data_IF_325817226796
#
_entry.id   IF_325817226796
#
_cell.length_a   1.000
_cell.length_b   1.000
_cell.length_c   1.000
_cell.angle_alpha   90.00
_cell.angle_beta   90.00
_cell.angle_gamma   90.00
#
_symmetry.space_group_name_H-M   'P 1'
#
loop_
_entity.id
_entity.type
_entity.pdbx_description
1 polymer ?
#
# COMPACT_ATOMS: atom_id res chain seq x y z
N UNK A 1 -47.12 22.99 20.79
CA UNK A 1 -46.53 22.32 19.57
C UNK A 1 -46.41 20.93 19.84
N UNK A 2 -47.29 19.97 19.52
CA UNK A 2 -46.81 18.72 19.53
C UNK A 2 -45.60 17.54 20.03
N UNK A 3 -45.27 16.97 20.99
CA UNK A 3 -44.09 16.30 21.62
C UNK A 3 -43.44 15.60 19.74
N UNK A 4 -42.00 15.77 19.88
CA UNK A 4 -41.55 14.76 18.45
C UNK A 4 -41.03 13.03 18.58
N UNK A 5 -41.56 12.94 20.33
CA UNK A 5 -41.19 11.46 20.36
C UNK A 5 -42.10 10.57 19.92
N UNK A 6 -41.52 9.32 19.18
CA UNK A 6 -41.71 8.58 18.23
C UNK A 6 -41.59 9.07 16.76
N UNK A 7 -41.53 10.55 16.00
CA UNK A 7 -40.89 10.81 14.88
C UNK A 7 -39.68 10.60 14.18
N UNK A 8 -39.51 9.64 13.35
CA UNK A 8 -38.59 9.70 12.82
C UNK A 8 -38.33 10.19 11.52
N UNK A 9 -36.63 10.71 11.20
CA UNK A 9 -36.44 11.41 10.34
C UNK A 9 -36.42 10.60 9.06
N UNK A 10 -36.68 11.09 7.70
CA UNK A 10 -36.82 11.35 6.46
C UNK A 10 -35.03 10.78 5.95
N UNK A 11 -33.92 10.19 7.00
CA UNK A 11 -32.70 9.80 6.77
C UNK A 11 -32.60 8.32 7.50
N UNK A 12 -33.84 8.06 8.27
CA UNK A 12 -34.13 6.77 9.04
C UNK A 12 -33.60 7.43 10.28
N UNK A 13 -32.81 8.47 10.73
CA UNK A 13 -32.38 8.95 11.80
C UNK A 13 -33.54 9.10 12.83
N UNK A 14 -33.54 8.91 14.22
CA UNK A 14 -34.22 9.35 15.44
C UNK A 14 -33.80 10.77 15.90
N UNK A 15 -33.71 11.70 15.38
CA UNK A 15 -33.82 13.24 15.54
C UNK A 15 -33.89 14.04 16.76
N UNK A 16 -32.84 13.78 17.68
CA UNK A 16 -32.93 15.34 19.06
C UNK A 16 -33.06 16.56 18.86
N UNK A 17 -33.37 16.86 17.61
CA UNK A 17 -32.94 18.46 16.91
C UNK A 17 -34.27 18.38 16.30
N UNK A 18 -35.78 19.24 16.23
CA UNK A 18 -36.31 19.16 15.58
C UNK A 18 -37.23 20.59 15.77
N UNK A 19 -38.14 21.03 14.95
CA UNK A 19 -38.84 22.25 15.34
C UNK A 19 -40.31 21.85 14.39
N UNK A 20 -41.29 22.02 14.90
CA UNK A 20 -43.02 22.30 13.54
C UNK A 20 -43.01 24.04 13.15
N UNK A 21 -42.99 23.96 11.96
CA UNK A 21 -42.98 25.02 11.14
C UNK A 21 -44.36 25.67 10.41
N UNK A 22 -45.07 26.25 10.61
CA UNK A 22 -46.21 27.10 10.36
C UNK A 22 -46.67 27.09 8.63
N UNK A 23 -47.35 27.62 8.25
CA UNK A 23 -47.49 28.07 6.60
C UNK A 23 -46.54 29.11 6.51
N UNK A 24 -46.62 30.29 7.47
CA UNK A 24 -46.15 31.63 7.14
C UNK A 24 -44.78 31.49 7.78
N UNK A 25 -44.18 30.25 8.20
CA UNK A 25 -42.65 29.94 8.08
C UNK A 25 -42.21 30.20 9.86
N UNK A 26 -43.45 30.38 10.09
CA UNK A 26 -42.68 30.63 11.61
C UNK A 26 -42.41 28.91 12.26
N UNK A 27 -41.72 29.00 13.26
CA UNK A 27 -41.12 27.72 14.11
C UNK A 27 -41.42 27.79 15.53
N UNK A 28 -41.73 26.47 15.91
CA UNK A 28 -42.11 26.22 17.16
C UNK A 28 -41.18 25.26 17.57
N UNK A 29 -40.81 25.23 19.18
CA UNK A 29 -40.37 23.90 19.62
C UNK A 29 -41.43 22.92 20.13
N UNK A 30 -41.14 21.62 20.61
CA UNK A 30 -41.88 20.68 20.94
C UNK A 30 -42.19 21.41 22.30
N UNK A 31 -43.76 21.68 22.72
CA UNK A 31 -44.43 22.45 23.50
C UNK A 31 -44.93 23.77 24.06
N UNK A 32 -44.35 24.61 22.63
CA UNK A 32 -44.40 25.79 22.34
C UNK A 32 -45.84 26.08 22.54
N UNK A 33 -46.20 27.39 23.05
CA UNK A 33 -47.64 27.54 22.47
C UNK A 33 -48.18 28.14 20.88
N UNK A 34 -48.91 27.38 19.98
CA UNK A 34 -49.19 27.44 18.44
C UNK A 34 -50.57 28.45 18.89
N UNK A 35 -50.64 29.66 17.97
CA UNK A 35 -51.99 30.78 17.97
C UNK A 35 -52.62 29.71 17.69
N UNK A 36 -53.76 29.94 17.71
CA UNK A 36 -55.37 29.48 17.53
C UNK A 36 -55.28 29.17 15.93
N UNK A 37 -55.16 30.50 15.01
CA UNK A 37 -55.10 30.01 13.67
C UNK A 37 -54.50 29.62 12.52
N UNK A 38 -53.32 29.01 13.50
CA UNK A 38 -52.56 27.92 12.59
C UNK A 38 -53.00 26.71 12.46
N UNK A 39 -53.53 26.62 11.09
CA UNK A 39 -54.13 25.08 11.33
C UNK A 39 -53.16 23.71 10.28
N UNK A 40 -52.06 24.03 10.25
CA UNK A 40 -51.03 22.99 9.94
C UNK A 40 -49.56 23.91 10.38
N UNK A 41 -49.15 22.49 10.74
CA UNK A 41 -47.35 22.35 11.20
C UNK A 41 -46.99 20.85 10.13
N UNK A 42 -45.60 21.43 9.89
CA UNK A 42 -44.68 20.87 9.23
C UNK A 42 -43.58 20.40 10.25
N UNK A 43 -43.09 19.65 10.13
CA UNK A 43 -42.38 18.65 11.12
C UNK A 43 -40.51 19.19 9.72
N UNK A 44 -40.02 20.09 10.50
CA UNK A 44 -38.71 20.17 10.28
C UNK A 44 -37.73 19.55 11.11
N UNK A 45 -36.64 18.96 10.25
CA UNK A 45 -36.03 18.11 11.12
C UNK A 45 -34.43 19.28 10.71
N UNK A 46 -33.73 19.44 11.87
CA UNK A 46 -32.47 19.94 11.84
C UNK A 46 -31.17 18.93 11.15
N UNK A 47 -30.95 18.89 10.24
CA UNK A 47 -29.58 17.96 10.13
C UNK A 47 -28.40 18.49 11.12
N UNK A 48 -28.38 17.17 11.72
CA UNK A 48 -27.15 17.83 12.81
C UNK A 48 -25.70 17.42 12.02
N UNK A 49 -25.20 18.23 12.00
CA UNK A 49 -23.93 18.76 11.20
C UNK A 49 -22.78 17.88 12.51
N UNK A 50 -21.54 17.00 11.88
CA UNK A 50 -20.28 16.95 13.02
C UNK A 50 -19.11 17.60 12.51
N UNK A 51 -18.33 17.69 13.63
CA UNK A 51 -17.14 17.79 12.86
C UNK A 51 -15.89 16.96 12.28
N UNK A 52 -15.26 17.14 11.31
CA UNK A 52 -13.90 16.59 10.95
C UNK A 52 -12.85 17.16 11.04
N UNK A 53 -11.97 17.09 12.08
CA UNK A 53 -10.53 17.31 12.46
C UNK A 53 -9.65 16.69 12.19
N UNK A 54 -8.59 17.68 11.55
CA UNK A 54 -7.36 17.02 11.19
C UNK A 54 -6.32 17.33 11.37
N UNK A 55 -5.42 16.69 12.49
CA UNK A 55 -3.67 17.04 13.14
C UNK A 55 -3.07 16.02 12.60
N UNK A 56 -2.21 16.76 12.40
CA UNK A 56 -0.73 16.03 11.33
C UNK A 56 0.08 15.87 12.54
N UNK A 57 1.25 14.83 12.25
CA UNK A 57 2.53 14.61 13.14
C UNK A 57 3.38 14.07 11.89
N UNK A 58 4.89 14.94 11.98
CA UNK A 58 5.51 14.72 10.94
C UNK A 58 5.71 16.37 10.08
N UNK A 59 6.17 16.18 8.99
CA UNK A 59 6.83 16.73 8.11
C UNK A 59 5.30 16.71 6.85
N UNK A 60 4.60 17.64 6.46
CA UNK A 60 3.02 17.46 5.91
C UNK A 60 1.99 18.62 6.22
N UNK A 61 0.82 18.51 4.70
CA UNK A 61 -0.13 18.88 5.11
C UNK A 61 -1.22 17.77 5.03
N UNK A 62 -2.23 18.16 5.59
CA UNK A 62 -3.67 17.19 5.54
C UNK A 62 -4.86 17.91 5.59
N UNK A 63 -6.05 17.55 4.89
CA UNK A 63 -7.71 18.10 4.90
C UNK A 63 -8.46 16.90 4.47
N UNK A 64 -9.51 17.55 4.44
CA UNK A 64 -10.74 16.46 4.65
C UNK A 64 -11.46 17.56 3.65
N UNK A 65 -12.55 16.61 2.48
CA UNK A 65 -13.64 16.91 1.65
C UNK A 65 -13.89 17.88 2.13
N UNK A 66 -14.75 18.02 3.78
CA UNK A 66 -15.60 18.73 4.62
C UNK A 66 -14.88 19.21 6.17
N UNK A 67 -15.13 20.01 6.38
CA UNK A 67 -14.77 20.23 7.76
C UNK A 67 -16.35 20.13 8.61
N UNK A 68 -17.47 20.26 8.04
CA UNK A 68 -18.32 19.89 8.88
C UNK A 68 -19.13 18.97 7.74
N UNK A 69 -20.11 17.88 8.09
CA UNK A 69 -20.40 17.19 7.44
C UNK A 69 -22.19 16.57 8.08
N UNK A 70 -23.12 16.12 7.61
CA UNK A 70 -24.53 15.46 8.09
C UNK A 70 -23.68 13.73 7.98
N UNK A 71 -24.50 13.02 8.77
CA UNK A 71 -23.98 11.66 9.07
C UNK A 71 -24.65 11.18 7.69
N UNK A 72 -23.68 10.06 7.22
CA UNK A 72 -23.39 9.22 6.10
C UNK A 72 -23.06 10.11 4.93
N UNK A 73 -22.62 11.37 4.96
CA UNK A 73 -21.60 12.00 4.00
C UNK A 73 -20.56 11.19 4.01
N UNK A 74 -20.03 10.63 2.81
CA UNK A 74 -18.73 10.37 2.30
C UNK A 74 -18.12 11.66 2.44
N UNK A 75 -16.81 11.47 3.18
CA UNK A 75 -15.75 12.28 3.76
C UNK A 75 -14.10 11.39 2.76
N UNK A 76 -13.79 12.58 2.25
CA UNK A 76 -12.64 12.38 1.37
C UNK A 76 -11.20 12.89 2.39
N UNK A 77 -10.32 12.48 2.37
CA UNK A 77 -9.42 13.06 3.27
C UNK A 77 -8.11 12.78 2.30
N UNK A 78 -7.65 13.55 2.29
CA UNK A 78 -6.28 14.30 1.34
C UNK A 78 -4.71 14.76 2.41
N UNK A 79 -4.14 14.28 2.10
CA UNK A 79 -2.62 14.21 2.63
C UNK A 79 -1.60 14.54 1.20
N UNK A 80 -0.56 15.50 1.77
CA UNK A 80 0.71 15.73 1.32
C UNK A 80 1.85 16.34 2.00
N UNK A 81 2.75 14.95 1.87
CA UNK A 81 3.83 15.11 2.77
C UNK A 81 4.83 16.25 2.31
N UNK A 82 5.32 16.92 3.39
CA UNK A 82 6.59 17.74 2.99
C UNK A 82 7.73 16.89 2.31
N UNK A 83 8.73 18.36 1.30
CA UNK A 83 10.04 17.19 0.89
C UNK A 83 10.94 16.57 2.17
N UNK A 84 10.94 15.75 1.93
CA UNK A 84 11.64 14.21 2.65
C UNK A 84 11.07 13.95 3.71
N UNK A 85 9.61 13.59 3.37
CA UNK A 85 8.44 13.10 4.32
C UNK A 85 7.98 12.31 3.31
N UNK A 86 7.47 10.96 3.87
CA UNK A 86 6.18 10.27 3.27
C UNK A 86 5.19 10.66 3.83
N UNK A 87 3.66 10.14 3.44
CA UNK A 87 2.86 9.74 4.45
C UNK A 87 2.55 8.21 4.59
N UNK A 88 2.82 7.81 6.02
CA UNK A 88 2.79 7.12 6.13
C UNK A 88 0.96 6.13 6.58
N UNK A 89 0.19 7.02 7.10
CA UNK A 89 -1.33 6.16 7.52
C UNK A 89 -2.00 7.59 7.93
N UNK A 90 -3.02 7.30 8.15
CA UNK A 90 -4.64 7.83 8.43
C UNK A 90 -4.46 6.41 10.19
N UNK A 91 -4.61 8.01 11.33
CA UNK A 91 -4.47 6.79 12.75
C UNK A 91 -6.14 7.67 13.26
N UNK A 92 -7.72 7.14 13.38
CA UNK A 92 -8.70 7.67 14.15
C UNK A 92 -8.30 7.77 15.56
N UNK A 93 -8.34 9.37 15.94
CA UNK A 93 -8.15 9.38 17.01
C UNK A 93 -9.67 9.12 17.88
N UNK A 94 -10.81 9.42 17.24
CA UNK A 94 -12.22 9.55 17.76
C UNK A 94 -13.02 9.29 16.12
N UNK A 95 -14.58 8.55 16.56
CA UNK A 95 -14.70 7.98 17.20
C UNK A 95 -13.96 6.50 17.51
N UNK A 96 -13.90 5.73 18.14
CA UNK A 96 -13.40 4.55 18.58
C UNK A 96 -13.99 3.42 17.19
N UNK A 97 -13.28 2.43 16.50
CA UNK A 97 -14.22 2.11 16.12
C UNK A 97 -14.50 2.51 13.82
N UNK A 98 -14.47 3.68 14.02
CA UNK A 98 -13.82 4.36 12.55
C UNK A 98 -12.90 3.51 11.51
N UNK A 99 -13.54 3.37 10.37
CA UNK A 99 -12.37 2.24 9.55
C UNK A 99 -12.70 4.00 8.25
N UNK A 100 -11.21 3.78 7.95
CA UNK A 100 -10.67 4.68 7.12
C UNK A 100 -9.95 3.62 5.99
N UNK A 101 -10.46 3.66 4.59
CA UNK A 101 -10.39 3.15 3.74
C UNK A 101 -10.13 3.44 1.91
N UNK A 102 -8.89 3.49 1.94
CA UNK A 102 -8.23 4.13 0.62
C UNK A 102 -8.21 5.97 1.16
N UNK A 103 -8.30 6.43 1.91
CA UNK A 103 -8.28 7.72 2.91
C UNK A 103 -10.11 8.47 2.65
N UNK A 104 -10.74 7.47 2.67
CA UNK A 104 -11.82 7.74 2.97
C UNK A 104 -12.64 6.80 3.85
N UNK A 105 -13.79 7.57 4.65
CA UNK A 105 -14.93 7.49 5.38
C UNK A 105 -16.27 7.87 5.56
N UNK A 106 -17.18 7.19 6.06
CA UNK A 106 -18.56 7.59 5.89
C UNK A 106 -18.84 8.40 7.40
N UNK A 107 -19.13 9.48 7.44
CA UNK A 107 -19.70 10.42 8.67
C UNK A 107 -20.37 9.45 9.28
N UNK A 108 -20.29 9.12 11.09
CA UNK A 108 -20.86 8.77 11.69
C UNK A 108 -21.60 9.87 12.48
N UNK A 109 -22.58 9.34 13.75
CA UNK A 109 -23.10 10.37 14.44
C UNK A 109 -22.95 11.11 15.09
N UNK A 110 -20.89 11.15 14.76
CA UNK A 110 -20.45 11.49 15.89
C UNK A 110 -19.26 12.79 15.36
N UNK A 111 -18.57 13.28 16.02
CA UNK A 111 -17.37 14.41 15.97
C UNK A 111 -16.35 13.13 15.63
N UNK A 112 -15.10 13.39 14.05
CA UNK A 112 -14.31 12.63 13.89
C UNK A 112 -13.16 13.40 14.01
N UNK A 113 -12.40 13.04 14.81
CA UNK A 113 -10.97 13.40 14.62
C UNK A 113 -9.78 11.98 13.94
N UNK A 114 -9.13 12.98 13.18
CA UNK A 114 -8.21 11.73 12.60
C UNK A 114 -6.86 12.50 11.84
N UNK A 115 -5.91 11.73 12.51
CA UNK A 115 -4.47 12.29 12.57
C UNK A 115 -3.88 11.90 11.40
N UNK A 116 -3.10 12.49 10.48
CA UNK A 116 -2.17 12.31 9.37
C UNK A 116 -0.77 12.21 9.87
N UNK A 117 0.20 10.90 9.83
CA UNK A 117 1.40 10.96 10.52
C UNK A 117 2.05 10.52 8.92
N UNK A 118 3.32 11.48 8.65
CA UNK A 118 4.20 11.76 7.94
C UNK A 118 5.84 11.58 8.51
N UNK A 119 6.40 10.32 7.74
CA UNK A 119 7.37 10.34 8.47
C UNK A 119 8.53 10.72 7.29
N UNK A 120 9.75 11.13 8.19
CA UNK A 120 11.22 11.56 7.52
C UNK A 120 12.21 10.49 6.94
N UNK A 121 12.17 10.50 5.27
CA UNK A 121 12.75 9.66 4.42
C UNK A 121 13.86 10.29 3.70
N UNK A 122 14.25 11.69 4.22
CA UNK A 122 15.34 12.54 3.68
C UNK A 122 16.96 11.38 3.58
N UNK A 123 16.95 10.54 4.34
CA UNK A 123 18.14 9.84 4.46
C UNK A 123 17.99 8.34 4.06
N UNK A 124 19.53 7.86 3.63
CA UNK A 124 19.20 6.47 3.28
C UNK A 124 18.99 5.53 4.75
N UNK A 125 18.36 5.10 4.56
CA UNK A 125 17.41 3.93 6.04
C UNK A 125 18.71 3.17 5.81
N UNK A 126 19.84 2.79 5.56
CA UNK A 126 20.34 2.41 6.12
C UNK A 126 21.86 1.76 5.41
N UNK A 127 23.25 0.94 5.75
CA UNK A 127 24.39 1.21 4.72
C UNK A 127 25.11 0.28 3.79
N UNK A 128 23.53 -0.68 3.42
CA UNK A 128 23.82 -1.80 2.43
C UNK A 128 24.26 -0.86 1.40
N UNK A 129 25.76 -1.58 0.86
CA UNK A 129 25.97 -1.66 -0.60
C UNK A 129 25.06 -2.25 -1.58
N UNK A 130 24.65 -1.32 -2.33
CA UNK A 130 23.36 -1.82 -3.69
C UNK A 130 23.98 -3.48 -4.41
N UNK A 131 23.86 -3.71 -4.63
CA UNK A 131 23.94 -5.05 -5.45
C UNK A 131 23.90 -6.23 -4.82
N UNK A 132 23.52 -5.97 -3.81
CA UNK A 132 23.96 -7.58 -2.84
C UNK A 132 22.61 -8.47 -2.74
N UNK A 133 22.66 -9.42 -2.21
CA UNK A 133 21.62 -10.39 -2.37
C UNK A 133 21.67 -10.61 -0.80
N UNK A 134 19.91 -10.87 -0.04
CA UNK A 134 19.45 -11.34 1.15
C UNK A 134 18.19 -12.06 0.74
N UNK A 135 18.27 -12.41 1.69
CA UNK A 135 17.15 -14.11 1.76
C UNK A 135 16.01 -13.51 2.61
N UNK A 136 14.94 -13.80 2.10
CA UNK A 136 13.59 -13.49 2.75
C UNK A 136 12.54 -14.31 3.08
N UNK A 137 11.70 -14.79 4.12
CA UNK A 137 10.95 -15.81 4.64
C UNK A 137 10.05 -15.24 4.12
N UNK A 138 9.32 -15.65 2.90
CA UNK A 138 7.98 -15.33 2.31
C UNK A 138 6.99 -16.53 2.37
N UNK A 139 7.36 -17.71 3.18
CA UNK A 139 6.48 -19.36 3.52
C UNK A 139 5.16 -18.85 3.88
N UNK A 140 5.17 -17.71 4.80
CA UNK A 140 3.99 -17.18 5.98
C UNK A 140 2.87 -16.76 5.09
N UNK A 141 3.34 -15.93 3.73
CA UNK A 141 2.40 -14.87 2.87
C UNK A 141 1.75 -15.59 2.11
N UNK A 142 0.59 -15.34 2.03
CA UNK A 142 -0.61 -15.37 0.80
C UNK A 142 -0.43 -14.85 -0.12
N UNK A 143 0.47 -15.56 -1.38
CA UNK A 143 0.98 -14.94 -2.26
C UNK A 143 0.03 -15.86 -3.50
N UNK A 144 -0.71 -15.27 -3.95
CA UNK A 144 -1.78 -16.10 -5.17
C UNK A 144 -0.59 -16.55 -6.78
N UNK A 145 -1.02 -17.33 -7.28
CA UNK A 145 -0.83 -17.91 -8.36
C UNK A 145 0.27 -19.54 -7.68
N UNK A 146 0.59 -20.28 -9.22
CA UNK A 146 1.81 -21.40 -9.02
C UNK A 146 3.31 -20.74 -8.24
N UNK A 147 4.24 -21.28 -7.29
CA UNK A 147 5.09 -20.82 -6.76
C UNK A 147 6.25 -21.25 -8.11
N UNK A 148 6.94 -20.68 -8.27
CA UNK A 148 8.23 -20.31 -9.37
C UNK A 148 8.71 -21.94 -9.07
N UNK A 149 9.32 -22.84 -10.37
CA UNK A 149 10.23 -23.78 -10.05
C UNK A 149 11.86 -23.21 -10.05
N UNK A 150 11.83 -21.84 -10.41
CA UNK A 150 13.24 -21.87 -10.75
C UNK A 150 13.60 -21.19 -9.28
N UNK A 151 12.87 -20.98 -8.58
CA UNK A 151 13.38 -20.27 -6.93
C UNK A 151 14.31 -21.31 -6.26
N UNK A 152 14.99 -20.95 -5.85
CA UNK A 152 16.27 -21.66 -4.96
C UNK A 152 15.52 -23.04 -4.27
N UNK A 153 14.58 -22.05 -3.74
CA UNK A 153 13.62 -22.71 -2.48
C UNK A 153 12.19 -22.68 -2.60
N UNK A 154 11.80 -24.11 -2.77
CA UNK A 154 10.17 -24.18 -3.17
C UNK A 154 9.37 -23.52 -2.17
N UNK A 155 9.85 -23.96 -0.73
CA UNK A 155 9.29 -23.69 0.14
C UNK A 155 9.14 -22.11 0.65
N UNK A 156 9.51 -21.53 -0.19
CA UNK A 156 10.15 -20.09 -0.41
C UNK A 156 10.52 -19.14 1.54
N UNK A 157 11.01 -20.12 1.88
CA UNK A 157 11.76 -19.91 3.04
C UNK A 157 12.72 -19.04 2.93
N UNK A 158 13.52 -19.37 2.24
CA UNK A 158 14.48 -18.44 1.99
C UNK A 158 14.37 -17.58 -0.17
N UNK A 159 13.73 -16.58 -0.19
CA UNK A 159 13.58 -16.16 -1.31
C UNK A 159 14.52 -15.10 -1.39
N UNK A 160 15.59 -15.54 -2.56
CA UNK A 160 16.39 -14.26 -2.51
C UNK A 160 15.99 -13.00 -3.49
N UNK A 161 16.62 -11.78 -2.97
CA UNK A 161 16.32 -10.17 -2.90
C UNK A 161 17.50 -9.63 -2.94
N UNK A 162 18.02 -8.84 -4.67
CA UNK A 162 18.74 -8.20 -4.38
C UNK A 162 18.59 -6.29 -3.54
N UNK A 163 18.99 -5.91 -2.83
CA UNK A 163 19.16 -4.82 -2.54
C UNK A 163 19.73 -3.59 -3.39
N UNK A 164 18.38 -2.61 -4.32
CA UNK A 164 18.32 -2.27 -5.26
C UNK A 164 18.94 -0.59 -4.73
N UNK A 165 19.19 0.11 -3.06
CA UNK A 165 19.24 1.11 -2.95
C UNK A 165 17.74 2.24 -2.70
N UNK A 166 18.85 3.11 -2.81
CA UNK A 166 17.39 4.22 -2.74
C UNK A 166 17.02 4.51 -4.28
N UNK A 167 15.52 4.46 -4.33
CA UNK A 167 14.95 4.75 -5.65
C UNK A 167 14.28 6.42 -5.24
N UNK A 168 14.57 7.09 -6.38
CA UNK A 168 14.01 8.27 -6.58
C UNK A 168 13.12 8.81 -6.76
N UNK A 169 12.13 9.81 -5.43
CA UNK A 169 11.00 9.94 -6.25
C UNK A 169 10.73 10.25 -7.17
N UNK A 170 9.15 9.68 -7.90
CA UNK A 170 8.88 10.76 -8.74
C UNK A 170 7.53 10.80 -8.53
N UNK A 171 6.45 11.52 -9.57
CA UNK A 171 5.04 11.75 -9.95
C UNK A 171 4.24 11.39 -10.93
N UNK A 172 3.72 10.89 -10.84
CA UNK A 172 2.48 10.08 -12.01
C UNK A 172 1.61 11.50 -12.19
N UNK A 173 1.62 11.67 -13.49
CA UNK A 173 0.58 12.81 -14.05
C UNK A 173 -0.80 11.96 -13.51
N UNK A 174 -2.15 12.97 -13.36
CA UNK A 174 -3.29 12.72 -12.97
C UNK A 174 -3.96 11.90 -14.45
N UNK A 175 -3.38 11.91 -15.47
CA UNK A 175 -3.90 10.99 -16.38
C UNK A 175 -2.98 9.80 -16.26
N UNK A 176 -1.74 9.43 -15.61
CA UNK A 176 -0.85 7.93 -15.74
C UNK A 176 -1.30 7.57 -14.29
N UNK A 177 -2.22 8.17 -13.06
CA UNK A 177 -2.15 7.61 -11.90
C UNK A 177 -3.74 7.16 -12.02
N UNK A 178 -3.49 5.97 -11.65
CA UNK A 178 -5.40 5.60 -11.62
C UNK A 178 -6.25 5.52 -10.64
N UNK A 179 -5.72 5.77 -9.36
CA UNK A 179 -6.38 6.09 -8.45
C UNK A 179 -5.04 7.27 -7.42
N UNK A 180 -5.56 8.09 -6.62
CA UNK A 180 -4.91 9.40 -6.00
C UNK A 180 -4.00 8.42 -4.77
N UNK A 181 -4.76 7.16 -4.09
CA UNK A 181 -4.07 6.58 -3.59
C UNK A 181 -2.55 5.95 -4.31
N UNK A 182 -2.55 5.67 -5.29
CA UNK A 182 -1.41 5.30 -5.98
C UNK A 182 -0.18 6.11 -6.43
N UNK A 183 -1.22 7.37 -7.05
CA UNK A 183 -0.44 8.52 -7.37
C UNK A 183 0.47 9.14 -5.87
N UNK A 184 0.31 8.55 -4.61
CA UNK A 184 0.86 8.95 -3.49
C UNK A 184 2.11 7.81 -3.43
N UNK A 185 2.03 7.17 -3.58
CA UNK A 185 2.93 5.48 -3.13
C UNK A 185 4.54 6.20 -3.93
N UNK A 186 4.36 6.81 -4.92
CA UNK A 186 6.18 7.08 -5.79
C UNK A 186 6.54 8.49 -5.59
N UNK A 187 5.94 9.27 -4.76
CA UNK A 187 6.04 10.43 -4.10
C UNK A 187 7.21 11.11 -3.11
N UNK A 188 8.09 9.43 -2.89
CA UNK A 188 8.94 9.99 -2.01
C UNK A 188 10.19 9.16 -2.52
N UNK A 189 11.41 9.34 -2.03
CA UNK A 189 12.39 8.76 -2.23
C UNK A 189 12.31 7.48 -0.95
N UNK A 190 12.82 6.27 -1.59
CA UNK A 190 12.63 5.17 -0.51
C UNK A 190 13.84 4.34 -1.27
N UNK A 191 14.11 2.91 -0.38
CA UNK A 191 14.91 2.05 -0.56
C UNK A 191 14.27 0.77 -0.93
N UNK A 192 14.92 0.00 -1.77
CA UNK A 192 14.25 -1.37 -2.05
C UNK A 192 14.83 -2.56 -1.99
N UNK A 193 14.60 -3.49 -1.61
CA UNK A 193 15.30 -4.71 -2.39
C UNK A 193 14.01 -5.48 -3.65
N UNK A 194 14.58 -6.17 -4.53
CA UNK A 194 13.92 -6.51 -5.58
C UNK A 194 14.35 -7.76 -5.75
N UNK A 195 12.96 -8.87 -5.81
CA UNK A 195 13.17 -10.47 -5.78
C UNK A 195 13.77 -11.04 -7.17
N UNK A 196 14.51 -11.39 -7.14
CA UNK A 196 15.93 -12.04 -7.82
C UNK A 196 14.57 -12.95 -9.07
N UNK A 197 13.72 -13.40 -8.66
CA UNK A 197 12.75 -14.57 -9.64
C UNK A 197 11.54 -13.66 -9.58
N UNK A 198 10.37 -14.10 -9.84
CA UNK A 198 9.11 -14.19 -10.03
C UNK A 198 9.06 -14.99 -8.88
N UNK A 199 8.56 -14.50 -8.01
CA UNK A 199 7.76 -15.44 -6.83
C UNK A 199 6.69 -16.46 -6.85
N UNK A 200 5.59 -16.35 -7.63
CA UNK A 200 4.61 -17.06 -8.33
C UNK A 200 5.02 -16.30 -9.84
N UNK A 201 3.94 -17.47 -10.10
CA UNK A 201 3.34 -17.35 -11.66
C UNK A 201 2.04 -17.98 -12.03
N UNK A 202 1.37 -17.63 -13.07
CA UNK A 202 -0.16 -18.22 -13.74
C UNK A 202 -0.72 -17.47 -12.91
N UNK A 203 -0.73 -15.79 -12.43
CA UNK A 203 -1.37 -14.93 -11.72
C UNK A 203 -2.08 -13.83 -12.25
N UNK A 204 -3.70 -13.48 -11.90
CA UNK A 204 -3.84 -11.86 -12.56
C UNK A 204 -3.92 -11.27 -11.29
N UNK A 205 -3.28 -9.69 -12.50
CA UNK A 205 -3.04 -8.63 -11.65
C UNK A 205 -4.33 -8.71 -10.54
N UNK A 206 -5.63 -8.86 -10.89
CA UNK A 206 -7.10 -9.09 -9.70
C UNK A 206 -6.76 -9.80 -8.40
N UNK A 207 -6.18 -10.79 -8.59
CA UNK A 207 -5.82 -11.68 -7.88
C UNK A 207 -4.57 -11.48 -6.63
N UNK A 208 -3.75 -10.68 -7.13
CA UNK A 208 -2.48 -10.47 -6.51
C UNK A 208 -3.05 -8.77 -5.51
N UNK A 209 -4.31 -7.67 -6.37
CA UNK A 209 -5.04 -6.83 -5.96
C UNK A 209 -5.68 -6.79 -4.76
N UNK A 210 -6.30 -8.01 -4.94
CA UNK A 210 -7.57 -8.85 -3.82
C UNK A 210 -6.60 -8.98 -2.30
N UNK A 211 -5.37 -9.29 -2.44
CA UNK A 211 -4.26 -9.63 -1.59
C UNK A 211 -3.57 -8.84 -0.95
N UNK A 212 -4.12 -7.34 -1.52
CA UNK A 212 -2.84 -6.09 -0.94
C UNK A 212 -1.57 -6.08 -1.92
N UNK A 213 -1.15 -7.18 -2.49
CA UNK A 213 0.30 -7.14 -3.17
C UNK A 213 0.28 -6.55 -4.63
N UNK A 214 -0.44 -5.30 -4.68
CA UNK A 214 0.19 -5.13 -5.82
C UNK A 214 0.57 -3.53 -5.15
N UNK A 215 -0.16 -2.26 -4.29
CA UNK A 215 -0.21 -1.22 -3.51
C UNK A 215 0.85 -1.33 -2.54
N UNK A 216 0.40 -2.23 -2.04
CA UNK A 216 1.63 -2.94 -0.83
C UNK A 216 0.48 -3.30 0.49
N UNK A 217 1.25 -4.12 1.29
CA UNK A 217 0.99 -5.51 2.20
C UNK A 217 2.09 -5.39 2.85
N UNK A 218 1.80 -4.97 4.43
CA UNK A 218 3.15 -5.36 5.53
C UNK A 218 3.49 -6.65 5.63
N UNK A 219 5.12 -6.67 5.79
CA UNK A 219 5.57 -7.81 5.84
C UNK A 219 6.76 -7.29 6.81
N UNK A 220 6.87 -8.23 7.91
CA UNK A 220 8.04 -8.33 8.76
C UNK A 220 8.94 -9.38 8.83
N UNK A 221 10.20 -8.57 8.64
CA UNK A 221 11.48 -9.86 8.96
C UNK A 221 12.78 -9.47 9.62
N UNK A 222 13.31 -10.06 10.39
CA UNK A 222 14.54 -9.97 11.36
C UNK A 222 13.62 -8.94 12.03
N UNK A 223 12.65 -8.41 12.64
CA UNK A 223 12.85 -7.55 13.46
C UNK A 223 12.68 -6.44 12.29
N UNK A 224 12.48 -6.11 11.25
CA UNK A 224 12.17 -4.76 9.92
C UNK A 224 10.67 -5.08 9.65
N UNK A 225 9.96 -3.74 9.12
CA UNK A 225 8.76 -3.90 8.64
C UNK A 225 9.46 -3.47 7.48
N UNK A 226 8.43 -3.99 6.42
CA UNK A 226 8.41 -3.87 5.32
C UNK A 226 7.33 -3.45 4.55
N UNK A 227 7.23 -2.52 3.28
CA UNK A 227 5.94 -3.01 2.31
C UNK A 227 6.61 -4.19 1.39
N UNK A 228 5.58 -4.88 1.37
CA UNK A 228 5.70 -5.87 -0.06
C UNK A 228 4.43 -5.52 -1.56
N UNK A 229 5.32 -5.15 -2.14
CA UNK A 229 3.92 -4.44 -3.29
C UNK A 229 4.64 -4.54 -4.84
N UNK A 230 4.00 -4.82 -5.93
CA UNK A 230 4.70 -4.88 -7.11
C UNK A 230 5.17 -3.20 -7.59
N UNK A 231 6.72 -3.31 -8.39
CA UNK A 231 6.92 -2.43 -9.00
C UNK A 231 6.47 -1.46 -9.61
N UNK A 232 6.45 0.01 -9.62
CA UNK A 232 5.88 0.41 -10.96
C UNK A 232 6.50 0.61 -11.52
N UNK A 233 6.12 0.66 -13.03
CA UNK A 233 6.86 0.21 -14.42
C UNK A 233 6.29 1.21 -15.49
N UNK A 234 6.49 2.95 -15.24
CA UNK A 234 5.51 3.55 -15.93
C UNK A 234 4.02 2.97 -16.17
N UNK A 235 3.46 4.02 -16.89
CA UNK A 235 2.47 4.01 -17.32
C UNK A 235 2.06 4.04 -19.08
N UNK A 236 2.62 4.57 -19.39
CA UNK A 236 3.18 4.25 -21.14
C UNK A 236 4.52 4.07 -21.38
N UNK A 237 4.51 3.03 -23.15
CA UNK A 237 5.90 2.91 -22.89
C UNK A 237 6.42 4.16 -24.48
N UNK A 238 7.82 4.29 -24.22
CA UNK A 238 8.57 4.77 -25.22
C UNK A 238 8.47 4.11 -26.68
N UNK A 239 8.62 4.88 -27.75
CA UNK A 239 8.11 4.33 -28.71
C UNK A 239 9.15 3.27 -29.34
N UNK A 240 10.03 3.06 -28.53
CA UNK A 240 10.72 1.64 -29.35
C UNK A 240 10.62 0.40 -27.88
N UNK A 241 8.72 0.64 -27.18
CA UNK A 241 8.94 -0.08 -25.96
C UNK A 241 9.45 -0.76 -25.36
N UNK A 242 10.78 -0.16 -24.85
CA UNK A 242 11.74 -0.38 -23.77
C UNK A 242 11.96 -0.10 -22.76
N UNK A 243 11.62 1.27 -22.37
CA UNK A 243 10.99 2.41 -21.25
C UNK A 243 9.46 2.50 -20.81
N UNK A 244 9.40 2.64 -19.74
CA UNK A 244 8.20 3.20 -19.20
C UNK A 244 8.27 5.06 -19.25
N UNK A 245 6.85 5.33 -19.13
CA UNK A 245 6.89 6.71 -18.87
C UNK A 245 6.05 6.89 -17.84
N UNK A 246 6.27 8.18 -16.68
CA UNK A 246 7.48 8.20 -16.75
C UNK A 246 8.91 7.41 -16.36
N UNK A 247 9.78 7.70 -16.63
CA UNK A 247 11.28 7.17 -17.07
C UNK A 247 12.25 7.01 -15.86
N UNK A 248 11.50 7.67 -14.84
CA UNK A 248 11.84 7.84 -13.30
C UNK A 248 10.95 6.46 -12.32
N UNK A 249 10.07 5.67 -13.31
CA UNK A 249 9.74 4.58 -12.50
C UNK A 249 10.78 3.78 -12.18
N UNK A 250 9.99 3.16 -11.01
CA UNK A 250 11.27 2.08 -9.90
C UNK A 250 11.61 1.07 -10.95
N UNK A 251 10.53 0.06 -11.75
CA UNK A 251 11.51 -0.73 -12.93
C UNK A 251 12.88 -0.24 -13.56
N UNK A 252 12.79 1.09 -14.35
CA UNK A 252 13.26 1.47 -14.93
C UNK A 252 14.98 1.68 -14.29
N UNK A 253 14.65 2.90 -13.41
CA UNK A 253 15.62 3.02 -12.46
C UNK A 253 16.06 1.74 -11.61
N UNK A 254 15.58 0.54 -11.70
CA UNK A 254 16.21 -0.68 -11.21
C UNK A 254 17.18 -1.01 -12.33
N UNK A 255 16.62 -1.30 -13.23
CA UNK A 255 17.12 -1.47 -14.47
C UNK A 255 18.90 -0.43 -14.86
N UNK A 256 18.61 0.87 -14.28
CA UNK A 256 19.69 1.59 -14.83
C UNK A 256 20.95 1.37 -13.93
N UNK A 257 20.44 0.38 -12.93
CA UNK A 257 21.96 0.70 -11.90
C UNK A 257 22.58 -0.52 -11.95
N UNK A 258 23.95 -0.62 -12.34
CA UNK A 258 24.83 -1.55 -12.39
C UNK A 258 24.88 -2.57 -13.75
N UNK A 259 23.82 -2.55 -14.76
CA UNK A 259 23.57 -3.54 -15.04
C UNK A 259 22.33 -4.33 -15.09
N UNK A 260 21.76 -3.83 -13.98
CA UNK A 260 20.06 -3.95 -13.82
C UNK A 260 20.23 -5.26 -12.36
N UNK A 261 19.37 -4.83 -11.95
CA UNK A 261 19.06 -5.47 -10.41
C UNK A 261 17.66 -6.40 -10.80
N UNK A 262 17.25 -6.88 -12.08
CA UNK A 262 16.41 -7.49 -12.46
C UNK A 262 16.65 -8.54 -12.93
N UNK A 263 17.06 -9.75 -12.01
CA UNK A 263 17.74 -10.92 -12.51
C UNK A 263 16.71 -12.09 -12.54
N UNK A 264 16.96 -13.14 -12.91
CA UNK A 264 16.04 -14.04 -13.94
C UNK A 264 14.74 -14.08 -14.16
N UNK A 265 14.57 -12.94 -15.22
CA UNK A 265 13.52 -12.55 -15.47
C UNK A 265 12.75 -13.53 -16.83
N UNK A 266 13.57 -14.64 -17.17
CA UNK A 266 13.01 -16.02 -17.81
C UNK A 266 12.07 -15.95 -18.49
N UNK A 267 11.46 -15.15 -19.22
CA UNK A 267 10.58 -14.66 -20.34
C UNK A 267 9.17 -14.91 -19.58
N UNK A 268 9.19 -14.07 -18.35
CA UNK A 268 7.88 -13.73 -18.12
C UNK A 268 7.70 -12.56 -17.57
N UNK A 269 6.79 -12.39 -17.98
CA UNK A 269 5.41 -10.53 -17.71
C UNK A 269 5.39 -10.61 -16.52
N UNK A 270 6.01 -9.40 -15.77
CA UNK A 270 5.70 -9.03 -14.36
C UNK A 270 4.65 -7.91 -14.18
N UNK A 271 3.75 -8.24 -13.44
CA UNK A 271 2.58 -6.78 -13.09
C UNK A 271 3.27 -5.93 -12.58
N UNK A 272 2.95 -4.70 -12.65
CA UNK A 272 2.98 -3.46 -12.36
C UNK A 272 1.96 -3.09 -11.57
N UNK A 273 2.34 -1.65 -11.18
CA UNK A 273 0.77 -0.89 -10.26
C UNK A 273 0.04 -0.58 -11.33
N UNK A 274 0.95 0.34 -12.54
CA UNK A 274 0.05 1.42 -13.48
C UNK A 274 -0.90 0.87 -14.56
N UNK A 275 -1.74 1.53 -14.44
CA UNK A 275 -2.45 1.02 -15.52
C UNK A 275 -2.51 2.03 -17.10
N UNK A 276 -2.55 0.98 -17.88
CA UNK A 276 -2.20 0.99 -19.37
C UNK A 276 -3.31 3.10 -19.63
N UNK A 277 -2.96 3.85 -20.53
CA UNK A 277 -3.34 5.27 -20.67
C UNK A 277 -4.05 4.69 -22.35
N UNK A 278 -3.90 3.41 -22.77
CA UNK A 278 -4.77 2.56 -23.97
C UNK A 278 -6.11 1.93 -23.65
N UNK A 279 -5.85 1.43 -22.90
CA UNK A 279 -7.43 0.65 -21.79
C UNK A 279 -7.05 0.75 -20.93
N UNK A 280 -8.47 1.56 -19.80
CA UNK A 280 -8.44 0.96 -18.59
C UNK A 280 -8.40 0.02 -17.49
N UNK A 281 -8.97 -1.07 -18.31
CA UNK A 281 -9.01 -2.19 -17.95
C UNK A 281 -7.39 -3.29 -18.09
N UNK A 282 -6.13 -2.60 -18.72
CA UNK A 282 -5.50 -2.99 -18.50
C UNK A 282 -4.25 -2.60 -17.82
N UNK A 283 -3.19 -3.28 -17.27
CA UNK A 283 -2.01 -2.88 -16.05
C UNK A 283 -0.52 -3.10 -16.96
N UNK A 284 0.23 -2.55 -16.61
CA UNK A 284 1.51 -2.63 -16.70
C UNK A 284 1.70 -3.87 -16.91
N UNK A 285 2.69 -4.63 -17.69
CA UNK A 285 3.46 -5.58 -17.31
C UNK A 285 5.18 -5.64 -17.89
N UNK A 286 5.76 -5.66 -16.90
CA UNK A 286 7.11 -5.71 -17.77
C UNK A 286 7.72 -6.61 -17.71
N UNK A 287 8.91 -7.46 -18.76
CA UNK A 287 9.52 -8.14 -19.18
C UNK A 287 9.60 -9.06 -20.31
N UNK A 288 9.62 -10.69 -20.29
CA UNK A 288 9.34 -11.58 -21.57
C UNK A 288 10.79 -11.55 -22.60
N UNK A 289 10.50 -10.85 -23.31
CA UNK A 289 11.78 -10.58 -24.36
C UNK A 289 12.84 -9.96 -23.72
N UNK A 290 12.49 -9.02 -22.84
CA UNK A 290 13.92 -8.82 -22.22
C UNK A 290 13.50 -7.82 -20.56
N UNK A 291 14.01 -8.03 -20.16
CA UNK A 291 13.77 -7.15 -18.95
C UNK A 291 13.17 -5.73 -19.01
N UNK A 292 13.90 -5.08 -19.83
CA UNK A 292 13.04 -3.79 -20.45
C UNK A 292 12.00 -3.49 -20.85
N UNK A 293 11.27 -4.86 -21.76
CA UNK A 293 10.20 -4.82 -22.51
C UNK A 293 9.06 -4.23 -21.62
N UNK A 294 8.38 -3.38 -22.32
CA UNK A 294 7.03 -2.82 -21.94
C UNK A 294 6.31 -3.61 -22.60
N UNK A 295 5.36 -3.70 -22.15
CA UNK A 295 3.53 -4.24 -22.29
C UNK A 295 3.01 -3.68 -21.58
N UNK A 296 1.09 -4.19 -21.76
CA UNK A 296 0.27 -4.05 -20.58
C UNK A 296 -0.86 -5.28 -21.20
N UNK A 297 -1.70 -5.94 -20.40
CA UNK A 297 -2.32 -6.83 -20.35
C UNK A 297 -3.58 -6.75 -19.34
N UNK A 298 -4.70 -7.65 -19.59
CA UNK A 298 -5.85 -6.97 -18.84
C UNK A 298 -5.67 -7.35 -17.98
N UNK A 299 -6.42 -6.85 -16.70
CA UNK A 299 -6.06 -7.69 -15.22
C UNK A 299 -6.91 -9.02 -14.85
N UNK A 300 -7.23 -9.15 -15.53
CA UNK A 300 -7.79 -10.66 -15.45
C UNK A 300 -7.13 -11.77 -15.73
N UNK A 301 -5.93 -11.49 -17.00
CA UNK A 301 -5.50 -12.62 -17.51
C UNK A 301 -4.39 -13.29 -16.40
N UNK A 302 -4.60 -14.56 -16.76
CA UNK A 302 -3.78 -15.52 -15.18
C UNK A 302 -2.35 -16.77 -16.36
N UNK A 303 -2.47 -16.17 -17.45
CA UNK A 303 -1.17 -17.16 -18.21
C UNK A 303 0.03 -17.71 -17.83
N UNK A 304 0.77 -18.65 -18.01
CA UNK A 304 1.72 -18.79 -17.07
C UNK A 304 3.13 -18.38 -17.04
N UNK A 305 2.72 -17.27 -18.52
CA UNK A 305 3.80 -16.24 -18.09
C UNK A 305 4.02 -14.96 -17.50
N UNK A 306 2.71 -15.08 -16.74
CA UNK A 306 2.40 -13.85 -16.09
C UNK A 306 2.81 -14.12 -14.18
N UNK A 307 3.28 -13.32 -13.82
CA UNK A 307 4.37 -13.48 -12.58
C UNK A 307 4.21 -12.44 -11.67
N UNK A 308 4.18 -12.76 -10.21
CA UNK A 308 4.77 -11.78 -9.56
C UNK A 308 6.05 -11.62 -9.28
N UNK A 309 6.83 -10.18 -9.36
CA UNK A 309 7.93 -10.15 -8.81
C UNK A 309 8.23 -8.90 -7.99
N UNK A 310 8.21 -9.09 -6.88
CA UNK A 310 7.63 -8.00 -5.60
C UNK A 310 9.06 -7.08 -5.24
N UNK A 311 8.70 -6.53 -4.97
CA UNK A 311 9.99 -5.30 -4.24
C UNK A 311 9.22 -5.29 -2.93
N UNK A 312 10.18 -5.72 -1.82
CA UNK A 312 10.47 -4.98 -0.21
C UNK A 312 11.06 -3.53 -0.10
N UNK A 313 9.70 -2.90 0.29
CA UNK A 313 9.77 -1.28 0.28
C UNK A 313 10.48 -0.72 1.98
N UNK A 314 11.40 -0.45 2.50
CA UNK A 314 11.93 -0.43 3.70
C UNK A 314 11.17 1.55 3.84
N UNK A 315 10.37 2.04 4.51
CA UNK A 315 9.93 3.14 5.12
C UNK A 315 9.82 4.02 6.28
N UNK A 316 10.11 2.91 7.21
CA UNK A 316 10.01 3.40 8.81
C UNK A 316 11.23 3.49 9.15
N UNK A 317 11.66 4.90 9.60
CA UNK A 317 13.23 4.97 10.15
C UNK A 317 13.00 5.44 11.97
N UNK A 318 11.85 4.74 12.15
CA UNK A 318 11.52 4.59 13.29
C UNK A 318 11.62 3.30 13.76
N UNK A 319 11.35 2.09 12.84
CA UNK A 319 11.43 0.81 13.65
C UNK A 319 13.02 -0.06 13.08
N UNK A 320 13.84 0.72 12.57
CA UNK A 320 15.25 0.66 12.10
C UNK A 320 16.54 1.57 13.25
N UNK A 321 15.78 2.14 14.36
CA UNK A 321 16.38 2.92 15.02
C UNK A 321 17.96 3.68 14.66
N UNK A 322 18.74 4.01 15.81
CA UNK A 322 20.06 4.79 15.28
C UNK A 322 20.88 4.12 14.42
N UNK A 323 21.11 2.69 14.78
CA UNK A 323 21.97 1.97 14.15
C UNK A 323 21.37 1.25 13.13
N UNK A 324 20.22 1.29 12.30
CA UNK A 324 20.01 0.76 11.04
C UNK A 324 19.76 -1.05 10.77
N UNK A 325 19.92 -1.83 9.63
CA UNK A 325 19.97 -3.17 9.04
C UNK A 325 21.18 -3.43 9.59
N UNK A 326 21.29 -4.77 9.49
CA UNK A 326 22.66 -5.47 9.84
C UNK A 326 22.39 -6.82 8.95
N UNK A 327 23.20 -7.26 8.19
CA UNK A 327 23.16 -8.49 7.69
C UNK A 327 24.43 -9.24 8.37
N UNK A 328 23.21 -10.75 8.57
CA UNK A 328 23.64 -11.91 9.03
C UNK A 328 23.82 -12.87 8.48
N UNK A 329 24.93 -13.25 8.22
CA UNK A 329 25.62 -14.44 7.23
C UNK A 329 24.92 -15.76 8.14
N UNK A 330 24.03 -16.75 6.92
CA UNK A 330 24.53 -18.19 7.76
C UNK A 330 25.48 -18.64 7.17
N UNK A 331 25.97 -19.68 7.92
CA UNK A 331 26.94 -20.50 7.10
C UNK A 331 26.05 -21.74 7.28
N UNK A 332 25.75 -22.49 6.34
CA UNK A 332 25.18 -23.57 5.77
C UNK A 332 26.15 -25.21 5.92
N UNK A 333 26.92 -24.70 6.81
CA UNK A 333 28.09 -26.18 7.56
C UNK A 333 28.24 -26.98 6.55
N UNK A 334 28.83 -26.78 5.03
CA UNK A 334 28.86 -27.31 4.11
C UNK A 334 27.30 -28.10 3.38
N UNK A 335 26.70 -27.56 3.54
CA UNK A 335 24.70 -27.77 3.26
C UNK A 335 24.50 -26.90 2.00
N UNK A 336 23.67 -26.80 1.18
CA UNK A 336 23.12 -26.43 0.72
C UNK A 336 21.62 -25.49 0.16
N UNK A 337 21.62 -24.32 -0.48
CA UNK A 337 20.21 -23.79 -0.67
C UNK A 337 20.37 -24.17 -2.78
N UNK A 338 19.23 -24.71 -3.20
CA UNK A 338 19.71 -24.90 -4.28
C UNK A 338 20.91 -25.43 -4.83
N UNK A 339 21.42 -24.37 -5.68
CA UNK A 339 22.47 -23.83 -6.72
C UNK A 339 23.59 -22.80 -5.52
N UNK A 340 23.21 -22.36 -4.65
CA UNK A 340 23.42 -21.33 -4.16
C UNK A 340 25.22 -21.63 -3.20
N UNK A 341 25.68 -20.89 -2.81
CA UNK A 341 26.97 -21.04 -2.46
C UNK A 341 26.69 -21.12 -0.92
N UNK A 342 27.59 -22.06 -0.23
CA UNK A 342 27.93 -22.35 1.14
C UNK A 342 27.54 -21.07 2.43
N UNK A 343 27.09 -19.89 2.03
CA UNK A 343 26.70 -18.89 2.94
C UNK A 343 25.47 -17.92 2.44
N UNK A 344 24.45 -17.65 2.85
CA UNK A 344 23.71 -17.06 2.87
C UNK A 344 23.52 -15.78 3.89
N UNK A 345 23.07 -14.55 3.17
CA UNK A 345 22.69 -13.43 4.08
C UNK A 345 20.80 -12.90 4.50
N UNK A 346 20.71 -12.71 5.86
CA UNK A 346 19.37 -12.06 5.99
C UNK A 346 19.80 -11.07 6.87
N UNK A 347 18.29 -10.12 6.19
CA UNK A 347 18.79 -8.45 7.26
C UNK A 347 17.79 -9.48 8.23
N UNK A 348 18.44 -8.57 9.41
CA UNK A 348 17.87 -8.10 10.66
C UNK A 348 18.24 -6.30 11.18
N UNK A 349 17.16 -6.07 12.17
CA UNK A 349 17.29 -5.30 12.85
C UNK A 349 18.88 -4.69 14.17
N UNK A 350 19.51 -3.86 13.88
CA UNK A 350 20.64 -3.95 14.90
C UNK A 350 20.44 -3.72 15.92
N UNK A 351 20.46 -4.67 17.09
CA UNK A 351 20.42 -4.17 18.63
C UNK A 351 19.45 -5.43 19.15
N UNK A 352 18.66 -5.67 18.09
CA UNK A 352 17.13 -6.70 18.39
C UNK A 352 17.75 -8.03 17.97
N UNK A 353 16.58 -9.27 19.02
CA UNK A 353 16.68 -10.58 18.35
C UNK A 353 16.08 -10.75 17.34
N UNK A 354 16.30 -11.80 16.45
CA UNK A 354 15.52 -12.08 15.48
C UNK A 354 15.25 -14.10 15.54
N UNK A 355 14.10 -14.12 15.46
CA UNK A 355 13.85 -16.06 14.91
C UNK A 355 15.13 -16.63 14.10
N UNK A 356 15.89 -17.62 14.62
CA UNK A 356 16.12 -18.70 13.90
C UNK A 356 16.18 -18.81 12.92
N UNK A 357 15.94 -19.14 11.32
CA UNK A 357 15.95 -19.45 10.21
C UNK A 357 15.31 -20.75 10.11
N UNK A 358 14.31 -20.88 9.09
CA UNK A 358 13.49 -22.67 9.03
C UNK A 358 14.81 -23.22 8.61
N UNK A 359 14.94 -24.16 8.55
CA UNK A 359 15.95 -25.78 8.24
C UNK A 359 14.96 -26.30 6.92
N UNK A 360 14.23 -25.65 6.34
CA UNK A 360 13.08 -26.14 5.71
C UNK A 360 13.93 -25.49 4.41
N UNK A 361 13.86 -26.17 2.77
CA UNK A 361 14.71 -25.76 1.44
C UNK A 361 15.93 -25.95 1.66
N UNK A 362 16.64 -26.02 3.07
CA UNK A 362 18.32 -26.48 2.72
C UNK A 362 18.61 -27.89 2.81
N UNK A 363 19.33 -28.08 1.90
CA UNK A 363 19.89 -30.02 1.64
C UNK A 363 21.41 -29.35 2.50
N UNK A 364 21.40 -30.89 3.15
CA UNK A 364 22.51 -31.44 4.33
C UNK A 364 23.39 -31.70 3.23
N UNK A 365 25.15 -31.46 3.78
CA UNK A 365 26.21 -31.74 2.98
C UNK A 365 26.08 -33.45 2.80
N UNK A 366 25.40 -34.51 3.23
CA UNK A 366 25.16 -35.71 2.59
C UNK A 366 24.09 -36.27 1.84
N UNK A 367 23.57 -34.63 1.05
CA UNK A 367 22.52 -34.43 0.33
C UNK A 367 20.87 -35.10 0.45
N UNK A 368 20.62 -35.31 1.68
CA UNK A 368 19.42 -35.20 1.93
C UNK A 368 18.84 -33.72 2.68
N UNK A 369 17.63 -33.92 2.43
CA UNK A 369 16.66 -32.70 2.71
C UNK A 369 16.70 -32.85 4.57
N UNK A 370 17.15 -31.99 5.29
CA UNK A 370 17.27 -31.86 6.42
C UNK A 370 16.27 -31.80 7.05
N UNK A 371 15.49 -32.18 8.02
CA UNK A 371 14.35 -32.12 9.89
C UNK A 371 15.41 -32.26 10.88
#
# INVERSE_FOLDING_TARGET
APASDGLTRPDGNTGSYFKWRDSNGKLYAPGDNVPADVTRLTAQFDSDTYTVTIITEGGGTASASYAKAVFGTEIILTATPDTGYHFKMWQVESPAGLVITNGRFTMPDNNVEVKAIFKDISKEQFTLAPGGTYYFDLSGESIPGTANDALPDSTMHYVPFTYAGTVDAYKLTSEMATTEEYAQQNEYAHSLFVADYAVTHAVSWDKLHAEGLIFGKGYAAGSVEYTMRAPSGGSAATSNYSLGTPQSNEWDRILDKNGGYIKNWGKMEFWGQDTSPYTLSNRVVRGYHSPRKFADANTTLDFPYFGFRPVLEVLNPDTLGTDGLKAVTLDLGGGKLGGSPDTIQIIVKTGESFTAPASDGLTRPDGNTGS
#
